data_IF_550412182748
#
_entry.id   IF_550412182748
#
_cell.length_a   1.000
_cell.length_b   1.000
_cell.length_c   1.000
_cell.angle_alpha   90.00
_cell.angle_beta   90.00
_cell.angle_gamma   90.00
#
_symmetry.space_group_name_H-M   'P 1'
#
loop_
_entity.id
_entity.type
_entity.pdbx_description
1 polymer ?
#
# COMPACT_ATOMS: atom_id res chain seq x y z
N UNK A 1 11.88 9.18 10.62
CA UNK A 1 11.30 8.19 10.18
C UNK A 1 9.53 7.80 9.83
N UNK A 2 8.92 8.87 9.33
CA UNK A 2 8.13 8.15 8.06
C UNK A 2 8.84 8.13 7.02
N UNK A 3 10.43 9.02 6.75
CA UNK A 3 11.28 8.28 5.12
C UNK A 3 11.84 7.45 5.26
N UNK A 4 11.44 6.25 6.22
CA UNK A 4 12.24 4.64 6.18
C UNK A 4 11.26 3.69 5.93
N UNK A 5 9.74 3.81 6.37
CA UNK A 5 8.64 3.08 6.78
C UNK A 5 8.09 3.29 5.50
N UNK A 6 7.57 4.72 5.12
CA UNK A 6 6.41 4.46 4.21
C UNK A 6 7.63 4.38 2.67
N UNK A 7 8.74 4.59 2.08
CA UNK A 7 9.02 4.35 0.99
C UNK A 7 9.57 1.92 1.01
N UNK A 8 9.47 1.50 2.52
CA UNK A 8 9.49 0.50 2.42
C UNK A 8 7.85 -0.29 1.62
N UNK A 9 7.40 0.13 2.05
CA UNK A 9 5.63 -0.20 1.39
C UNK A 9 5.58 0.22 -0.29
N UNK A 10 6.84 0.63 -0.92
CA UNK A 10 6.28 0.89 -2.17
C UNK A 10 6.05 -0.26 -3.45
N UNK A 11 7.43 -1.18 -2.79
CA UNK A 11 7.49 -2.97 -3.36
C UNK A 11 6.27 -3.53 -2.86
N UNK A 12 5.87 -4.14 -1.46
CA UNK A 12 4.53 -4.84 -0.86
C UNK A 12 3.40 -4.12 -1.85
N UNK A 13 3.09 -2.72 -2.01
CA UNK A 13 1.77 -1.96 -2.78
C UNK A 13 1.91 -2.43 -4.17
N UNK A 14 2.79 -2.41 -4.98
CA UNK A 14 2.81 -2.71 -6.31
C UNK A 14 2.56 -4.23 -6.75
N UNK A 15 3.31 -4.89 -5.44
CA UNK A 15 3.04 -5.84 -6.08
C UNK A 15 1.96 -6.68 -5.50
N UNK A 16 1.09 -5.87 -4.26
CA UNK A 16 -0.58 -6.38 -4.33
C UNK A 16 -1.44 -6.06 -5.31
N UNK A 17 -1.39 -5.03 -5.79
CA UNK A 17 -2.18 -4.27 -7.10
C UNK A 17 -1.78 -5.12 -8.22
N UNK A 18 -0.51 -5.71 -8.61
CA UNK A 18 -0.39 -6.16 -9.79
C UNK A 18 -1.01 -8.08 -9.42
N UNK A 19 -0.65 -8.55 -8.22
CA UNK A 19 -1.49 -9.68 -8.12
C UNK A 19 -3.31 -9.83 -7.96
N UNK A 20 -3.74 -8.62 -7.57
CA UNK A 20 -4.88 -8.43 -8.09
C UNK A 20 -5.84 -8.35 -9.29
N UNK A 21 -5.11 -7.82 -9.74
CA UNK A 21 -5.31 -7.47 -11.55
C UNK A 21 -5.26 -8.68 -12.05
N UNK A 22 -4.41 -9.64 -11.58
CA UNK A 22 -3.90 -10.65 -12.68
C UNK A 22 -4.88 -12.44 -11.89
N UNK A 23 -5.42 -11.79 -10.86
CA UNK A 23 -5.80 -12.89 -10.20
C UNK A 23 -7.13 -13.41 -10.18
N UNK A 24 -7.76 -13.76 -11.07
CA UNK A 24 -9.03 -14.43 -11.01
C UNK A 24 -9.23 -15.85 -9.75
N UNK A 25 -9.86 -15.35 -8.67
CA UNK A 25 -10.05 -15.62 -7.44
C UNK A 25 -9.08 -16.76 -7.13
N UNK A 26 -8.06 -15.94 -6.36
CA UNK A 26 -6.65 -17.20 -5.64
C UNK A 26 -6.99 -16.53 -3.96
N UNK A 27 -7.39 -17.92 -3.06
CA UNK A 27 -7.16 -18.09 -1.89
C UNK A 27 -5.92 -16.74 -0.94
N UNK A 28 -6.62 -15.80 -0.30
CA UNK A 28 -5.37 -15.28 0.60
C UNK A 28 -5.07 -16.05 1.96
N UNK A 29 -5.26 -16.78 1.82
CA UNK A 29 -4.95 -17.61 3.03
C UNK A 29 -3.81 -18.37 2.97
N UNK A 30 -3.02 -18.26 2.41
CA UNK A 30 -1.52 -18.38 2.13
C UNK A 30 -0.45 -17.94 3.28
N UNK A 31 -0.29 -18.33 4.71
CA UNK A 31 0.32 -18.12 5.76
C UNK A 31 1.57 -17.99 5.59
N UNK A 32 2.79 -17.09 4.75
CA UNK A 32 3.98 -16.89 4.32
C UNK A 32 4.56 -17.16 5.81
N UNK A 33 4.86 -18.15 5.92
CA UNK A 33 5.99 -18.16 7.27
C UNK A 33 7.30 -17.97 7.12
N UNK A 34 7.72 -16.92 7.69
CA UNK A 34 9.85 -16.56 7.87
C UNK A 34 10.11 -17.40 8.78
N UNK A 35 11.14 -18.12 8.17
CA UNK A 35 11.88 -18.49 8.85
C UNK A 35 13.73 -18.57 9.11
N UNK A 36 13.07 -17.20 9.81
CA UNK A 36 14.56 -16.57 10.14
C UNK A 36 14.64 -16.61 11.96
N UNK A 37 16.08 -16.43 12.32
CA UNK A 37 16.23 -17.17 13.90
C UNK A 37 16.29 -15.75 14.15
N UNK A 38 15.54 -14.44 14.33
CA UNK A 38 14.90 -13.47 15.32
C UNK A 38 14.06 -13.74 15.93
N UNK A 39 13.59 -13.04 17.12
CA UNK A 39 12.64 -12.81 17.40
C UNK A 39 11.35 -12.81 16.79
N UNK A 40 10.18 -13.28 16.57
CA UNK A 40 8.72 -13.64 16.27
C UNK A 40 8.19 -13.26 17.40
N UNK A 41 6.71 -12.30 17.09
CA UNK A 41 5.75 -12.24 18.04
C UNK A 41 4.53 -12.10 16.78
N UNK A 42 3.06 -12.14 17.67
CA UNK A 42 2.14 -12.13 16.83
C UNK A 42 1.61 -10.81 17.04
N UNK A 43 1.22 -10.08 16.48
CA UNK A 43 0.25 -8.92 15.99
C UNK A 43 -1.01 -8.89 15.61
N UNK A 44 -2.20 -8.50 16.76
CA UNK A 44 -3.12 -8.25 16.01
C UNK A 44 -3.69 -6.83 15.61
N UNK A 45 -4.45 -7.57 14.66
CA UNK A 45 -4.81 -6.15 13.84
C UNK A 45 -6.35 -5.79 13.36
N UNK A 46 -6.80 -5.03 13.65
CA UNK A 46 -8.30 -4.69 13.59
C UNK A 46 -8.49 -4.32 12.53
N UNK A 47 -8.81 -4.55 11.10
CA UNK A 47 -9.23 -4.34 10.01
C UNK A 47 -10.08 -4.13 9.26
N UNK A 48 -10.63 -3.32 8.87
CA UNK A 48 -11.63 -2.19 8.56
C UNK A 48 -12.12 -2.33 6.83
N UNK A 49 -13.03 -3.08 6.44
CA UNK A 49 -13.53 -2.95 4.87
C UNK A 49 -14.89 -1.78 4.93
N UNK A 50 -15.19 -1.81 3.91
CA UNK A 50 -16.61 -0.59 4.17
C UNK A 50 -17.62 -1.18 4.12
N UNK A 51 -17.68 -2.75 4.34
CA UNK A 51 -19.08 -4.03 4.85
C UNK A 51 -18.79 -4.86 5.55
N UNK A 52 -17.54 -4.69 6.46
CA UNK A 52 -17.53 -5.59 7.80
C UNK A 52 -16.18 -5.11 7.85
N UNK A 53 -15.90 -5.94 9.17
CA UNK A 53 -14.65 -5.67 10.14
C UNK A 53 -14.12 -7.31 10.36
N UNK A 54 -12.40 -7.44 9.86
CA UNK A 54 -11.96 -8.60 10.83
C UNK A 54 -10.65 -8.30 11.20
N UNK A 55 -10.19 -9.28 12.15
CA UNK A 55 -8.92 -9.10 12.70
C UNK A 55 -7.97 -10.22 12.67
N UNK A 56 -6.09 -9.73 11.60
CA UNK A 56 -6.02 -10.53 11.55
C UNK A 56 -4.67 -10.44 12.14
N UNK A 57 -4.07 -11.30 12.46
CA UNK A 57 -3.26 -12.24 13.00
C UNK A 57 -1.96 -11.91 12.12
N UNK A 58 -0.09 -10.95 12.22
CA UNK A 58 0.13 -11.40 11.27
C UNK A 58 1.88 -11.55 12.57
N UNK A 59 2.63 -12.42 11.92
CA UNK A 59 3.80 -13.38 12.16
C UNK A 59 4.91 -12.11 12.11
N UNK A 60 5.23 -11.22 12.69
CA UNK A 60 6.05 -9.99 13.30
C UNK A 60 8.08 -10.12 13.20
N UNK A 61 8.66 -10.04 12.32
CA UNK A 61 9.85 -10.21 12.85
C UNK A 61 11.00 -9.24 12.05
N UNK A 62 12.09 -9.24 12.32
CA UNK A 62 13.00 -8.26 11.94
C UNK A 62 12.90 -8.27 10.27
N UNK A 63 13.00 -9.58 9.35
CA UNK A 63 12.63 -9.34 8.23
C UNK A 63 11.10 -9.09 7.89
N UNK A 64 10.11 -9.12 8.23
CA UNK A 64 8.65 -8.96 7.94
C UNK A 64 8.20 -7.99 9.18
N UNK A 65 7.89 -6.53 8.63
CA UNK A 65 7.51 -5.27 9.61
C UNK A 65 5.89 -5.80 9.20
N UNK A 66 5.16 -5.39 10.10
CA UNK A 66 3.52 -5.25 10.30
C UNK A 66 2.36 -4.47 9.60
N UNK A 67 3.25 -3.21 8.96
CA UNK A 67 2.88 -2.40 7.94
C UNK A 67 3.47 -3.04 6.43
N UNK A 68 4.32 -3.69 6.12
CA UNK A 68 4.42 -4.38 5.02
C UNK A 68 3.79 -5.63 4.93
N UNK A 69 3.14 -6.77 5.80
CA UNK A 69 2.49 -8.14 5.66
C UNK A 69 0.91 -7.30 5.59
N UNK A 70 0.49 -6.15 6.22
CA UNK A 70 -0.90 -5.60 6.13
C UNK A 70 -1.02 -5.13 5.04
N UNK A 71 -0.33 -4.33 3.69
CA UNK A 71 -0.38 -4.37 2.40
C UNK A 71 -0.05 -5.10 1.59
N UNK A 72 0.21 -6.26 1.86
CA UNK A 72 0.27 -8.07 1.30
C UNK A 72 -0.94 -7.75 1.51
N UNK A 73 -1.94 -8.46 2.53
CA UNK A 73 -3.26 -8.92 3.08
C UNK A 73 -4.11 -7.39 2.73
N UNK A 74 -3.61 -6.51 1.41
CA UNK A 74 -4.77 -5.53 1.09
C UNK A 74 -5.13 -4.23 2.29
N UNK A 75 -4.32 -4.72 3.27
CA UNK A 75 -4.62 -3.03 4.15
C UNK A 75 -3.59 -2.44 4.42
N UNK A 76 -3.81 -1.07 4.69
CA UNK A 76 -2.76 0.08 4.86
C UNK A 76 -3.25 0.15 6.27
N UNK A 77 -1.92 0.32 7.03
CA UNK A 77 -1.83 0.98 8.76
C UNK A 77 -2.85 2.39 8.80
N UNK A 78 -3.44 2.33 10.00
CA UNK A 78 -3.83 3.82 10.63
C UNK A 78 -2.44 4.33 11.31
N UNK A 79 -1.20 3.39 11.89
CA UNK A 79 -0.24 4.15 12.43
C UNK A 79 0.82 3.15 12.17
N UNK A 80 2.05 3.61 11.82
CA UNK A 80 3.28 2.71 10.68
C UNK A 80 3.94 2.16 11.66
N UNK A 81 3.74 2.34 12.92
CA UNK A 81 5.12 2.04 14.24
C UNK A 81 4.38 0.78 15.00
N UNK A 82 3.06 0.45 15.31
CA UNK A 82 2.33 -0.79 16.09
C UNK A 82 0.49 -0.27 15.32
N UNK A 83 0.41 -0.37 14.75
CA UNK A 83 -0.85 -0.59 13.96
C UNK A 83 -1.73 -1.72 14.75
N UNK A 84 -2.69 -1.03 15.33
CA UNK A 84 -3.73 -1.71 16.09
C UNK A 84 -5.09 -1.75 15.21
N UNK A 85 -4.76 -0.97 14.31
CA UNK A 85 -6.29 -0.81 13.21
C UNK A 85 -5.63 -0.68 11.61
N UNK A 86 -6.12 -1.04 10.89
CA UNK A 86 -5.85 -0.92 9.25
C UNK A 86 -6.79 -0.64 8.36
N UNK A 87 -6.82 -0.19 7.29
CA UNK A 87 -8.37 0.11 6.65
C UNK A 87 -7.90 -0.74 4.89
N UNK A 88 -8.84 -0.81 4.31
CA UNK A 88 -8.75 -1.96 3.10
C UNK A 88 -8.00 -0.86 2.25
N UNK A 89 -6.89 -1.34 1.11
CA UNK A 89 -7.06 -0.59 0.15
C UNK A 89 -7.61 0.10 -0.92
N UNK A 90 -8.64 -1.04 -1.01
CA UNK A 90 -9.62 -0.72 -2.28
C UNK A 90 -10.60 0.50 -1.38
N UNK A 91 -10.86 0.87 -0.39
CA UNK A 91 -11.52 2.01 0.52
C UNK A 91 -10.50 3.27 0.39
N UNK A 92 -9.54 2.78 0.73
CA UNK A 92 -8.01 4.32 0.70
C UNK A 92 -8.24 4.89 -1.02
N UNK A 93 -8.01 4.13 -1.76
CA UNK A 93 -8.26 4.01 -3.39
C UNK A 93 -9.61 5.27 -3.97
N UNK A 94 -10.73 4.35 -3.03
CA UNK A 94 -12.13 5.12 -3.44
C UNK A 94 -12.24 6.15 -2.85
N UNK A 95 -12.02 6.55 -0.99
CA UNK A 95 -12.61 7.69 -1.10
C UNK A 95 -11.19 9.26 -1.25
N UNK A 96 -10.38 9.31 -1.35
CA UNK A 96 -10.01 10.02 -2.47
C UNK A 96 -10.47 10.62 -4.40
N UNK A 97 -10.87 9.00 -4.50
CA UNK A 97 -11.71 9.34 -5.87
C UNK A 97 -13.25 10.09 -5.14
N UNK A 98 -13.54 9.71 -4.05
CA UNK A 98 -15.15 10.14 -4.36
C UNK A 98 -15.09 12.06 -3.49
N UNK A 99 -13.70 12.38 -2.89
CA UNK A 99 -13.46 13.54 -2.20
C UNK A 99 -13.06 14.62 -3.81
N UNK A 100 -12.74 13.89 -4.87
CA UNK A 100 -12.38 14.91 -6.36
C UNK A 100 -13.99 15.48 -6.93
N UNK A 101 -15.21 14.85 -6.61
CA UNK A 101 -16.57 14.74 -6.96
C UNK A 101 -17.48 15.45 -5.59
N UNK A 102 -16.82 15.13 -4.46
CA UNK A 102 -17.56 15.80 -3.45
C UNK A 102 -16.72 16.81 -2.82
N UNK A 103 -16.91 17.48 -1.85
CA UNK A 103 -16.57 18.15 -0.59
C UNK A 103 -15.53 17.60 0.16
N UNK A 104 -14.30 17.63 0.37
CA UNK A 104 -13.45 16.38 1.16
C UNK A 104 -14.34 16.44 2.47
N UNK A 105 -14.86 15.47 3.41
CA UNK A 105 -15.13 14.98 4.25
C UNK A 105 -15.07 13.90 5.47
N UNK A 106 -13.44 14.09 5.93
CA UNK A 106 -13.01 12.35 6.18
C UNK A 106 -13.98 12.04 7.67
N UNK A 107 -13.71 12.98 8.40
CA UNK A 107 -14.62 12.74 9.91
C UNK A 107 -16.16 12.35 9.62
N UNK A 108 -16.99 12.87 8.44
CA UNK A 108 -17.97 12.79 8.23
C UNK A 108 -18.23 11.10 7.38
N UNK A 109 -17.12 11.08 6.19
CA UNK A 109 -16.77 9.84 5.59
C UNK A 109 -16.48 8.54 7.13
N UNK A 110 -15.82 8.76 8.06
CA UNK A 110 -15.48 7.68 8.59
C UNK A 110 -16.69 7.33 9.88
N UNK A 111 -17.20 8.36 9.99
CA UNK A 111 -18.43 8.37 11.20
C UNK A 111 -19.62 7.77 10.67
N UNK A 112 -19.55 8.03 9.19
CA UNK A 112 -20.77 7.22 8.57
C UNK A 112 -20.48 5.75 8.29
N UNK A 113 -19.51 5.68 7.90
CA UNK A 113 -18.54 3.81 7.81
C UNK A 113 -19.12 3.49 9.09
N UNK A 114 -18.72 3.82 10.47
CA UNK A 114 -18.57 3.95 11.56
C UNK A 114 -20.17 3.33 12.20
N UNK A 115 -20.95 4.24 11.73
CA UNK A 115 -22.84 3.53 12.04
C UNK A 115 -23.52 2.92 11.35
N UNK A 116 -22.61 2.52 9.73
CA UNK A 116 -22.91 1.66 9.00
C UNK A 116 -22.96 0.37 9.80
N UNK A 117 -21.29 0.19 10.16
CA UNK A 117 -20.70 -1.18 10.53
C UNK A 117 -21.10 -1.22 12.09
N UNK A 118 -21.91 -0.72 12.30
CA UNK A 118 -22.55 -0.71 13.67
C UNK A 118 -24.08 -1.34 13.64
N UNK A 119 -24.56 -0.81 12.42
CA UNK A 119 -25.92 -1.96 12.19
C UNK A 119 -25.89 -2.84 11.45
N UNK A 120 -24.87 -3.09 11.08
CA UNK A 120 -24.29 -4.65 10.31
C UNK A 120 -24.09 -5.91 11.33
N UNK A 121 -23.92 -5.33 12.77
CA UNK A 121 -23.56 -5.68 13.85
C UNK A 121 -21.75 -6.31 14.05
N UNK A 122 -21.15 -5.17 13.68
CA UNK A 122 -19.81 -5.25 14.08
C UNK A 122 -19.68 -4.06 14.84
N UNK A 123 -18.84 -4.12 16.28
CA UNK A 123 -18.59 -3.33 17.04
C UNK A 123 -16.51 -2.97 17.37
N UNK A 124 -16.27 -2.02 17.25
CA UNK A 124 -14.89 -1.76 17.61
C UNK A 124 -14.08 -2.07 18.92
N UNK A 125 -13.56 -2.52 18.77
CA UNK A 125 -13.16 -3.01 20.40
C UNK A 125 -12.26 -2.36 20.90
N UNK A 126 -11.92 -1.23 20.01
CA UNK A 126 -10.25 -0.77 20.02
C UNK A 126 -10.99 0.73 20.58
N UNK A 127 -10.77 1.46 21.78
CA UNK A 127 -11.13 2.45 22.71
C UNK A 127 -10.50 3.94 21.49
N UNK A 128 -10.20 3.78 20.88
CA UNK A 128 -9.55 4.68 19.72
C UNK A 128 -11.18 4.79 18.73
N UNK A 129 -11.68 5.80 18.32
CA UNK A 129 -12.29 5.84 17.06
C UNK A 129 -11.63 5.90 15.74
N UNK A 130 -12.52 5.13 15.00
CA UNK A 130 -11.71 4.89 13.54
C UNK A 130 -12.08 6.46 12.94
N UNK A 131 -12.89 7.26 13.12
CA UNK A 131 -12.30 8.53 12.48
C UNK A 131 -11.23 8.85 12.91
N UNK A 132 -10.61 9.37 14.21
CA UNK A 132 -8.93 9.54 14.11
C UNK A 132 -8.19 8.74 13.41
N UNK A 133 -8.33 7.32 13.48
CA UNK A 133 -7.78 6.70 12.60
C UNK A 133 -7.69 6.41 11.21
N UNK A 134 -8.66 6.47 10.70
CA UNK A 134 -9.01 6.54 9.38
C UNK A 134 -8.10 7.87 8.45
N UNK A 135 -8.34 9.38 9.68
CA UNK A 135 -7.53 10.38 9.10
C UNK A 135 -6.06 10.01 8.64
N UNK A 136 -5.57 9.26 9.22
CA UNK A 136 -3.58 8.82 9.71
C UNK A 136 -3.81 8.06 8.57
N UNK A 137 -4.58 7.14 8.04
CA UNK A 137 -4.39 6.03 7.33
C UNK A 137 -4.32 6.77 5.78
N UNK A 138 -5.54 7.82 5.71
CA UNK A 138 -5.20 8.38 4.32
C UNK A 138 -4.58 9.19 4.13
N UNK A 139 -3.62 10.35 5.06
CA UNK A 139 -2.74 10.88 4.54
C UNK A 139 -1.72 10.39 4.76
N UNK A 140 -1.11 8.95 5.28
CA UNK A 140 -0.13 8.05 5.06
C UNK A 140 0.08 7.55 3.64
N UNK A 141 -1.68 7.23 3.51
CA UNK A 141 -1.75 6.24 2.20
C UNK A 141 -1.27 7.58 0.60
N UNK A 142 -1.63 8.38 1.45
CA UNK A 142 -1.67 9.78 -0.18
C UNK A 142 -0.23 9.75 -0.28
N UNK A 143 0.16 10.29 1.22
CA UNK A 143 2.04 9.95 0.85
C UNK A 143 2.70 8.90 0.05
N UNK A 144 2.29 7.82 0.25
CA UNK A 144 2.24 6.76 -0.46
C UNK A 144 2.42 6.56 -1.84
N UNK A 145 0.97 7.09 -2.53
CA UNK A 145 1.07 7.61 -3.63
C UNK A 145 2.18 8.46 -4.34
N UNK A 146 1.95 9.29 -3.50
CA UNK A 146 2.77 10.73 -4.16
C UNK A 146 4.51 9.72 -4.24
N UNK A 147 4.90 9.15 -3.44
CA UNK A 147 6.46 8.41 -3.51
C UNK A 147 6.28 7.70 -4.73
N UNK A 148 5.04 6.36 -4.73
CA UNK A 148 5.32 5.95 -5.94
C UNK A 148 5.22 6.51 -7.09
N UNK A 149 4.11 7.70 -7.32
CA UNK A 149 4.58 8.78 -8.88
C UNK A 149 5.47 9.08 -9.13
N UNK A 150 6.20 9.57 -7.85
CA UNK A 150 7.95 10.24 -7.91
C UNK A 150 8.83 9.04 -8.58
N UNK A 151 8.08 8.22 -8.04
CA UNK A 151 9.65 7.11 -8.45
C UNK A 151 9.34 6.56 -9.51
N UNK A 152 8.00 6.49 -10.38
CA UNK A 152 7.43 6.05 -11.92
C UNK A 152 8.37 7.00 -12.91
N UNK A 153 7.89 8.15 -12.69
CA UNK A 153 8.92 9.66 -13.32
C UNK A 153 9.97 9.31 -13.28
N UNK A 154 11.15 9.11 -12.48
CA UNK A 154 12.21 8.82 -12.32
C UNK A 154 12.83 7.50 -13.48
N UNK A 155 11.71 6.76 -12.84
CA UNK A 155 11.89 5.57 -14.38
C UNK A 155 11.59 5.83 -15.57
N UNK A 156 10.75 6.36 -16.23
CA UNK A 156 9.94 7.36 -16.88
C UNK A 156 11.45 8.28 -17.77
N UNK A 157 11.93 8.74 -16.96
CA UNK A 157 13.07 9.77 -17.28
C UNK A 157 14.06 9.17 -17.70
N UNK A 158 14.80 8.01 -17.06
CA UNK A 158 16.21 7.36 -17.39
C UNK A 158 15.64 6.77 -18.85
N UNK A 159 14.47 6.08 -18.85
CA UNK A 159 14.23 5.04 -19.86
C UNK A 159 14.25 6.25 -21.07
N UNK A 160 14.01 7.56 -21.31
CA UNK A 160 13.82 8.58 -22.26
C UNK A 160 15.45 9.18 -22.57
N UNK A 161 15.97 9.14 -21.38
CA UNK A 161 17.54 9.92 -21.63
C UNK A 161 18.47 8.97 -21.93
N UNK A 162 18.05 7.28 -22.01
CA UNK A 162 18.74 6.44 -22.93
C UNK A 162 18.39 6.36 -24.21
N UNK A 163 17.55 6.55 -24.80
CA UNK A 163 17.01 6.87 -26.07
C UNK A 163 17.62 7.90 -26.88
N UNK A 164 18.00 8.98 -26.26
CA UNK A 164 18.44 9.93 -27.13
C UNK A 164 20.35 9.90 -26.85
N UNK A 165 20.66 8.57 -26.62
CA UNK A 165 22.19 8.39 -27.00
C UNK A 165 22.47 7.58 -27.69
N UNK A 166 22.72 7.96 -29.13
CA UNK A 166 23.00 6.97 -30.04
C UNK A 166 22.43 7.59 -31.92
N UNK A 167 24.00 8.04 -32.01
CA UNK A 167 24.42 7.90 -33.11
C UNK A 167 25.98 7.45 -33.38
N UNK A 168 26.47 5.99 -33.19
CA UNK A 168 27.99 6.30 -34.12
C UNK A 168 28.20 4.59 -35.17
N UNK A 169 27.78 5.06 -36.01
CA UNK A 169 27.70 3.57 -37.18
C UNK A 169 29.43 4.30 -37.46
N UNK A 170 30.13 2.80 -37.62
CA UNK A 170 31.57 2.95 -37.97
C UNK A 170 31.95 2.64 -39.58
N UNK A 171 31.96 4.46 -39.81
CA UNK A 171 32.75 4.26 -41.48
C UNK A 171 33.16 3.39 -41.92
N UNK A 172 33.16 2.64 -42.57
CA UNK A 172 33.88 1.70 -43.66
C UNK A 172 34.03 2.18 -44.42
N UNK A 173 35.26 2.53 -44.53
CA UNK A 173 36.05 3.50 -45.50
C UNK A 173 37.27 2.39 -46.28
N UNK A 174 36.47 1.33 -47.09
CA UNK A 174 37.47 0.44 -47.94
C UNK A 174 37.61 1.75 -49.09
N UNK A 175 39.41 1.46 -49.22
CA UNK A 175 40.15 2.13 -50.45
C UNK A 175 40.54 0.69 -51.38
N UNK A 176 39.81 1.11 -52.77
CA UNK A 176 40.10 0.66 -53.66
C UNK A 176 41.87 0.74 -54.40
N UNK A 177 42.23 -0.37 -54.53
CA UNK A 177 44.19 0.05 -55.45
C UNK A 177 43.82 0.07 -56.87
N UNK A 178 44.56 1.49 -57.59
CA UNK A 178 44.90 1.03 -58.70
C UNK A 178 46.07 0.17 -59.09
#
# INVERSE_FOLDING_TARGET
WNNTVLPSLICPYMKFWREQHHSSSLDKSGRFICKCSSRHHTLEVTCVHIEQIEDVALDVCKCRSGPGQLVQHGFFPCALVQPTLAASLDMLEFVPELFRHIAPNERGWAATLTKYLMACGYCFTTGYSFCCCFANALAHYQQLVKLIDAEVEKWVDHLQGQSHVSPHSPNINVHIPV
#
